data_IF_841473298964
#
_entry.id   IF_841473298964
#
_cell.length_a   1.000
_cell.length_b   1.000
_cell.length_c   1.000
_cell.angle_alpha   90.00
_cell.angle_beta   90.00
_cell.angle_gamma   90.00
#
_symmetry.space_group_name_H-M   'P 1'
#
loop_
_entity.id
_entity.type
_entity.pdbx_description
1 polymer ?
#
# COMPACT_ATOMS: atom_id res chain seq x y z
N UNK A 1 2.10 -18.10 10.52
CA UNK A 1 1.69 -18.42 9.16
C UNK A 1 1.76 -16.88 8.60
N UNK A 2 2.15 -16.74 7.55
CA UNK A 2 2.50 -14.93 7.02
C UNK A 2 1.05 -15.27 6.37
N UNK A 3 0.24 -14.47 7.00
CA UNK A 3 -0.97 -13.73 6.17
C UNK A 3 -0.56 -13.05 5.35
N UNK A 4 -0.28 -13.39 4.09
CA UNK A 4 0.29 -12.98 3.03
C UNK A 4 -0.65 -11.92 2.13
N UNK A 5 -1.18 -10.42 2.91
CA UNK A 5 -1.79 -9.41 1.84
C UNK A 5 -0.96 -9.45 0.80
N UNK A 6 -1.75 -9.47 -0.26
CA UNK A 6 -1.73 -9.02 -2.01
C UNK A 6 -1.21 -7.55 -1.32
N UNK A 7 -0.14 -7.45 -2.55
CA UNK A 7 0.63 -6.23 -2.01
C UNK A 7 0.99 -5.57 -3.63
N UNK A 8 0.36 -4.48 -4.26
CA UNK A 8 0.40 -3.64 -5.06
C UNK A 8 1.78 -2.42 -4.74
N UNK A 9 2.60 -2.30 -5.53
CA UNK A 9 3.72 -1.18 -5.41
C UNK A 9 3.66 -0.36 -6.52
N UNK A 10 4.00 1.27 -6.12
CA UNK A 10 3.79 2.24 -7.11
C UNK A 10 5.37 2.45 -6.59
N UNK A 11 6.28 2.34 -7.18
CA UNK A 11 7.70 2.96 -6.61
C UNK A 11 7.79 4.38 -7.47
N UNK A 12 8.42 5.42 -6.71
CA UNK A 12 8.23 6.88 -7.38
C UNK A 12 9.23 7.18 -8.62
N UNK A 13 8.52 7.63 -9.73
CA UNK A 13 9.00 7.85 -10.76
C UNK A 13 9.20 9.61 -10.86
N UNK A 14 10.53 9.65 -10.95
CA UNK A 14 10.68 11.44 -10.95
C UNK A 14 10.24 11.55 -12.52
N UNK A 15 9.65 13.18 -12.72
CA UNK A 15 8.72 12.86 -14.42
C UNK A 15 9.66 12.81 -15.06
N UNK A 16 11.39 12.95 -14.85
CA UNK A 16 12.28 12.97 -15.87
C UNK A 16 12.64 11.23 -16.35
N UNK A 17 12.85 10.62 -15.15
CA UNK A 17 12.75 8.67 -15.05
C UNK A 17 11.90 7.85 -16.31
N UNK A 18 10.42 8.06 -16.55
CA UNK A 18 9.62 7.66 -17.30
C UNK A 18 8.18 7.63 -16.95
N UNK A 19 7.35 6.08 -17.41
CA UNK A 19 5.86 6.21 -16.71
C UNK A 19 5.85 6.13 -15.14
N UNK A 20 4.57 5.72 -14.56
CA UNK A 20 4.63 5.15 -13.71
C UNK A 20 4.22 4.18 -13.76
N UNK A 21 5.05 3.08 -12.89
CA UNK A 21 4.66 1.60 -12.58
C UNK A 21 3.66 1.23 -11.78
N UNK A 22 2.38 0.66 -11.90
CA UNK A 22 1.88 -0.25 -10.71
C UNK A 22 2.64 -1.76 -10.85
N UNK A 23 2.79 -2.26 -10.08
CA UNK A 23 3.86 -3.51 -10.29
C UNK A 23 3.19 -4.47 -8.47
N UNK A 24 2.88 -5.51 -8.84
CA UNK A 24 3.04 -6.65 -8.52
C UNK A 24 4.13 -8.01 -8.09
N UNK A 25 4.35 -8.02 -6.80
CA UNK A 25 5.86 -8.88 -7.16
C UNK A 25 6.63 -9.02 -7.60
N UNK A 26 7.15 -7.86 -8.19
CA UNK A 26 8.05 -7.53 -9.19
C UNK A 26 7.67 -7.85 -10.64
N UNK A 27 6.30 -8.41 -10.81
CA UNK A 27 5.72 -7.64 -12.29
C UNK A 27 5.02 -6.44 -12.26
N UNK A 28 5.88 -5.90 -13.43
CA UNK A 28 4.75 -4.71 -13.91
C UNK A 28 3.17 -5.12 -14.32
N UNK A 29 1.96 -4.85 -14.04
CA UNK A 29 1.30 -4.56 -14.58
C UNK A 29 0.34 -3.10 -15.05
N UNK A 30 0.97 -2.41 -14.94
CA UNK A 30 0.47 -0.99 -15.93
C UNK A 30 1.51 0.24 -15.67
N UNK A 31 1.44 0.71 -16.82
CA UNK A 31 2.42 2.30 -17.01
C UNK A 31 1.24 3.28 -17.22
N UNK A 32 1.63 4.28 -16.28
CA UNK A 32 0.89 5.42 -16.35
C UNK A 32 1.65 6.93 -16.41
N UNK A 33 1.05 7.61 -17.26
CA UNK A 33 1.69 8.86 -17.08
C UNK A 33 1.80 10.11 -16.03
N UNK A 34 0.88 9.49 -14.53
CA UNK A 34 1.24 10.26 -13.41
C UNK A 34 0.47 9.72 -12.35
N UNK A 35 1.77 10.21 -11.23
CA UNK A 35 0.95 9.18 -9.96
C UNK A 35 -0.34 8.92 -9.35
N UNK A 36 -1.23 10.08 -9.36
CA UNK A 36 -2.55 10.05 -9.66
C UNK A 36 -3.25 8.91 -10.59
N UNK A 37 -3.15 8.72 -11.64
CA UNK A 37 -3.28 7.57 -12.64
C UNK A 37 -3.02 6.35 -12.01
N UNK A 38 -1.86 6.10 -11.46
CA UNK A 38 -1.64 4.74 -11.01
C UNK A 38 -1.94 4.28 -9.90
N UNK A 39 -2.27 5.21 -9.33
CA UNK A 39 -2.97 5.22 -7.70
C UNK A 39 -4.24 4.43 -8.42
N UNK A 40 -5.20 5.27 -9.24
CA UNK A 40 -6.50 5.55 -9.23
C UNK A 40 -6.48 3.93 -10.36
N UNK A 41 -5.40 3.16 -11.05
CA UNK A 41 -5.77 2.23 -11.03
C UNK A 41 -5.33 1.13 -10.92
N UNK A 42 -4.37 1.36 -9.46
CA UNK A 42 -4.10 0.42 -8.26
C UNK A 42 -5.42 -0.06 -7.50
N UNK A 43 -5.90 1.35 -7.34
CA UNK A 43 -7.70 1.04 -6.50
C UNK A 43 -8.93 0.35 -7.33
N UNK A 44 -8.44 0.70 -8.52
CA UNK A 44 -9.32 -0.29 -9.89
C UNK A 44 -8.92 -2.05 -9.58
N UNK A 45 -8.05 -2.23 -9.51
CA UNK A 45 -7.50 -3.47 -9.93
C UNK A 45 -7.47 -4.04 -8.41
N UNK A 46 -7.65 -3.45 -7.24
CA UNK A 46 -7.56 -3.55 -5.71
C UNK A 46 -8.76 -4.93 -5.32
N UNK A 47 -9.87 -4.23 -5.82
CA UNK A 47 -11.47 -5.12 -5.47
C UNK A 47 -11.40 -6.69 -5.87
N UNK A 48 -10.90 -6.59 -7.34
CA UNK A 48 -10.90 -7.97 -8.35
C UNK A 48 -9.86 -8.95 -7.62
N UNK A 49 -8.86 -8.05 -7.02
CA UNK A 49 -7.73 -8.94 -6.42
C UNK A 49 -8.16 -9.36 -5.21
N UNK A 50 -8.84 -8.73 -4.36
CA UNK A 50 -8.89 -9.25 -3.07
C UNK A 50 -10.22 -10.57 -2.74
N UNK A 51 -11.07 -10.23 -4.21
CA UNK A 51 -11.93 -10.75 -4.39
C UNK A 51 -11.63 -12.49 -4.88
N UNK A 52 -10.75 -12.53 -5.82
CA UNK A 52 -9.76 -13.09 -6.16
C UNK A 52 -8.40 -14.25 -5.21
N UNK A 53 -8.21 -13.23 -4.57
CA UNK A 53 -6.93 -14.02 -3.37
C UNK A 53 -7.94 -13.94 -2.35
N UNK A 54 -9.02 -13.97 -2.06
CA UNK A 54 -9.98 -14.10 -0.51
C UNK A 54 -9.31 -13.16 0.63
N UNK A 55 -8.74 -12.35 0.21
CA UNK A 55 -7.38 -11.39 1.36
C UNK A 55 -7.32 -10.04 1.00
N UNK A 56 -7.28 -8.65 1.97
CA UNK A 56 -7.23 -7.49 1.52
C UNK A 56 -5.55 -6.85 0.97
N UNK A 57 -6.05 -6.33 0.01
CA UNK A 57 -5.30 -5.73 -0.43
C UNK A 57 -4.53 -4.20 -0.31
N UNK A 58 -3.30 -4.49 -0.14
CA UNK A 58 -2.15 -3.32 0.36
C UNK A 58 -1.48 -2.81 -0.95
N UNK A 59 -1.99 -1.12 -0.90
CA UNK A 59 -1.17 -0.51 -1.82
C UNK A 59 -0.16 0.12 -1.42
N UNK A 60 0.93 0.51 -2.19
CA UNK A 60 1.83 0.77 -1.21
C UNK A 60 3.01 1.92 -2.39
N UNK A 61 2.75 3.46 -2.28
CA UNK A 61 3.37 4.45 -3.21
C UNK A 61 4.58 4.82 -2.56
N UNK A 62 5.41 5.08 -2.95
CA UNK A 62 6.59 5.04 -2.86
C UNK A 62 6.67 7.13 -2.85
N UNK A 63 7.15 7.64 -2.07
CA UNK A 63 6.98 9.25 -2.00
C UNK A 63 9.05 9.83 -2.67
N UNK A 64 8.75 10.99 -3.20
CA UNK A 64 10.11 11.12 -3.05
C UNK A 64 11.13 11.49 -2.48
N UNK A 65 10.82 11.61 -0.93
CA UNK A 65 11.88 11.30 -0.12
C UNK A 65 12.52 9.76 -0.23
N UNK A 66 11.72 8.97 -0.57
CA UNK A 66 11.90 7.46 -0.75
C UNK A 66 11.35 6.88 0.08
N UNK A 67 10.44 7.04 1.09
CA UNK A 67 9.94 6.04 2.16
C UNK A 67 8.44 5.77 1.37
N UNK A 68 7.75 4.72 1.87
CA UNK A 68 6.81 4.02 1.17
C UNK A 68 5.82 3.81 2.20
N UNK A 69 4.69 4.98 1.63
CA UNK A 69 3.27 5.02 2.29
C UNK A 69 2.33 3.61 1.70
N UNK A 70 1.85 3.48 2.95
CA UNK A 70 0.77 2.66 2.94
C UNK A 70 -0.59 3.12 2.31
N UNK A 71 -1.38 3.09 1.20
CA UNK A 71 -2.21 2.94 1.04
C UNK A 71 -3.13 1.84 1.25
N UNK A 72 -3.73 1.73 2.70
CA UNK A 72 -4.60 0.25 2.73
C UNK A 72 -6.27 0.54 1.80
N UNK A 73 -6.44 0.10 0.57
CA UNK A 73 -7.75 -0.49 0.18
C UNK A 73 -8.52 -1.18 1.31
N UNK A 74 -9.28 -0.69 2.52
CA UNK A 74 -10.30 -1.58 3.01
C UNK A 74 -11.47 -2.05 1.50
N UNK A 75 -11.78 -2.78 0.59
CA UNK A 75 -12.85 -3.33 0.17
C UNK A 75 -13.93 -3.29 1.09
N UNK A 76 -15.13 -2.06 0.58
CA UNK A 76 -15.91 -2.13 2.13
C UNK A 76 -16.51 -2.80 2.01
N UNK A 77 -16.84 -3.21 3.99
CA UNK A 77 -17.27 -4.35 3.87
C UNK A 77 -17.51 -4.41 5.94
N UNK A 78 -16.30 -4.42 6.44
CA UNK A 78 -16.14 -4.43 7.93
C UNK A 78 -15.47 -3.42 8.70
N UNK A 79 -16.03 -2.62 9.68
CA UNK A 79 -15.18 -1.50 10.54
C UNK A 79 -13.66 -2.35 11.35
N UNK A 80 -12.87 -0.77 11.22
CA UNK A 80 -12.41 -1.09 12.54
C UNK A 80 -10.73 -1.11 12.60
N UNK A 81 -10.03 -0.52 12.84
CA UNK A 81 -8.74 0.28 13.61
C UNK A 81 -7.97 -0.47 13.46
N UNK A 82 -6.81 0.32 13.17
CA UNK A 82 -5.35 -0.16 13.48
C UNK A 82 -4.19 1.58 13.71
N UNK A 83 -4.39 1.19 15.39
CA UNK A 83 -4.05 2.14 16.55
C UNK A 83 -2.69 3.24 15.67
N UNK A 84 -2.29 4.21 16.41
CA UNK A 84 -1.33 5.41 16.45
C UNK A 84 -0.06 4.49 16.97
N UNK A 85 1.13 4.97 17.26
CA UNK A 85 1.88 4.50 17.59
C UNK A 85 1.89 4.62 19.30
N UNK A 86 2.25 3.16 19.63
CA UNK A 86 2.70 3.72 21.09
C UNK A 86 4.05 3.81 21.51
N UNK A 87 4.72 4.95 22.54
CA UNK A 87 6.02 5.12 23.41
C UNK A 87 5.18 4.83 24.45
N UNK A 88 6.02 3.96 25.21
CA UNK A 88 7.39 3.49 25.47
C UNK A 88 7.47 2.89 26.98
N UNK A 89 8.03 1.52 27.07
CA UNK A 89 8.10 1.19 27.99
C UNK A 89 9.00 1.30 29.09
N UNK A 90 9.36 1.90 29.94
CA UNK A 90 10.49 2.62 31.24
C UNK A 90 9.80 2.62 32.33
N UNK A 91 10.01 1.88 33.32
CA UNK A 91 10.73 1.97 34.50
C UNK A 91 9.96 1.89 35.88
N UNK A 92 9.38 1.46 36.96
CA UNK A 92 8.37 1.44 37.96
C UNK A 92 9.29 2.33 38.73
N UNK A 93 8.70 2.66 40.34
CA UNK A 93 8.70 2.48 41.66
C UNK A 93 7.88 2.64 42.47
N UNK A 94 7.24 1.73 43.40
CA UNK A 94 6.65 2.03 44.47
C UNK A 94 7.09 3.08 45.11
N UNK A 95 6.28 4.27 45.97
CA UNK A 95 6.68 4.79 47.15
C UNK A 95 5.19 5.31 47.42
#
# INVERSE_FOLDING_TARGET
MASSSAQLFIPHCDATQGPWIVQRASMPLGRYSSQAQAIEAAEALAPPLSASLGRPVKIHVQQADGAWLEHTFVAAGLVNQASPPLPGNHHGAAR
#
